data_IF_796199282800
#
_entry.id   IF_796199282800
#
_cell.length_a   1.000
_cell.length_b   1.000
_cell.length_c   1.000
_cell.angle_alpha   90.00
_cell.angle_beta   90.00
_cell.angle_gamma   90.00
#
_symmetry.space_group_name_H-M   'P 1'
#
loop_
_entity.id
_entity.type
_entity.pdbx_description
1 polymer ?
#
# COMPACT_ATOMS: atom_id res chain seq x y z
N UNK A 1 -30.66 30.54 -15.63
CA UNK A 1 -30.61 29.07 -16.02
C UNK A 1 -29.28 28.85 -15.62
N UNK A 2 -28.75 28.67 -14.83
CA UNK A 2 -28.43 27.47 -13.78
C UNK A 2 -28.35 25.88 -14.35
N UNK A 3 -27.14 25.73 -14.94
CA UNK A 3 -26.77 24.29 -15.24
C UNK A 3 -25.19 24.35 -15.74
N UNK A 4 -24.71 24.55 -14.15
CA UNK A 4 -24.26 23.08 -13.03
C UNK A 4 -24.08 22.28 -13.57
N UNK A 5 -23.18 22.39 -15.19
CA UNK A 5 -21.96 21.38 -15.35
C UNK A 5 -21.08 20.73 -14.33
N UNK A 6 -22.22 19.57 -13.49
CA UNK A 6 -21.12 18.86 -12.21
C UNK A 6 -20.71 18.28 -13.34
N UNK A 7 -19.44 18.20 -13.58
CA UNK A 7 -18.64 16.81 -14.03
C UNK A 7 -18.69 16.39 -13.09
N UNK A 8 -19.14 14.96 -12.49
CA UNK A 8 -19.46 14.06 -12.00
C UNK A 8 -17.75 13.57 -11.58
N UNK A 9 -17.00 13.42 -11.10
CA UNK A 9 -15.67 12.97 -10.87
C UNK A 9 -15.84 11.79 -10.21
N UNK A 10 -15.93 11.43 -11.34
CA UNK A 10 -15.16 9.84 -11.24
C UNK A 10 -14.33 9.58 -10.60
N UNK A 11 -13.92 10.06 -9.47
CA UNK A 11 -12.52 9.56 -8.97
C UNK A 11 -12.51 8.19 -9.44
N UNK A 12 -11.84 7.73 -10.08
CA UNK A 12 -11.26 6.51 -10.47
C UNK A 12 -10.56 5.83 -9.60
N UNK A 13 -11.21 5.28 -8.62
CA UNK A 13 -10.75 5.13 -7.30
C UNK A 13 -9.37 4.14 -7.38
N UNK A 14 -8.53 4.93 -6.55
CA UNK A 14 -6.76 4.77 -7.11
C UNK A 14 -6.82 3.63 -6.41
N UNK A 15 -5.79 2.41 -6.52
CA UNK A 15 -5.80 0.99 -6.41
C UNK A 15 -4.37 1.54 -5.58
N UNK A 16 -4.03 2.17 -4.99
CA UNK A 16 -2.58 2.59 -4.71
C UNK A 16 -2.47 2.06 -3.14
N UNK A 17 -2.28 0.70 -3.36
CA UNK A 17 -1.91 0.10 -2.75
C UNK A 17 0.53 0.21 -2.38
N UNK A 18 0.22 0.50 -1.74
CA UNK A 18 1.70 1.63 -1.18
C UNK A 18 2.09 0.54 -0.24
N UNK A 19 3.79 0.12 -0.60
CA UNK A 19 4.59 -0.54 0.16
C UNK A 19 4.64 -1.50 0.44
N UNK A 20 4.77 -2.88 1.25
CA UNK A 20 4.64 -4.58 1.47
C UNK A 20 5.40 -5.16 2.89
N UNK A 21 5.90 -4.12 3.08
CA UNK A 21 6.95 -4.53 4.22
C UNK A 21 7.15 -3.33 5.12
N UNK A 22 6.28 -2.21 5.19
CA UNK A 22 6.48 -1.12 6.31
C UNK A 22 5.96 -2.29 7.46
N UNK A 23 6.72 -1.92 8.52
CA UNK A 23 6.50 -2.14 10.18
C UNK A 23 6.30 -1.37 11.13
N UNK A 24 6.51 -0.50 10.99
CA UNK A 24 6.29 0.53 11.80
C UNK A 24 6.23 2.23 10.68
N UNK A 25 5.92 3.37 11.47
CA UNK A 25 5.87 4.46 11.09
C UNK A 25 6.52 5.43 12.23
N UNK A 26 7.47 6.46 12.34
CA UNK A 26 8.08 6.88 13.01
C UNK A 26 7.02 8.40 12.64
N UNK A 27 6.58 8.90 13.65
CA UNK A 27 5.70 10.24 13.82
C UNK A 27 6.37 11.60 14.27
N UNK A 28 7.61 11.48 15.62
CA UNK A 28 8.52 12.22 15.74
C UNK A 28 9.48 11.33 16.75
N UNK A 29 10.71 12.12 16.56
CA UNK A 29 11.91 11.68 17.27
C UNK A 29 11.85 10.58 18.74
N UNK A 30 10.03 11.01 19.19
CA UNK A 30 9.96 10.19 20.42
C UNK A 30 8.27 9.72 20.40
N UNK A 31 8.09 9.27 19.23
CA UNK A 31 6.82 8.50 18.92
C UNK A 31 6.74 8.15 17.94
N UNK A 32 6.09 6.96 17.48
CA UNK A 32 5.75 5.42 16.00
C UNK A 32 4.35 4.84 16.66
N UNK A 33 4.37 4.47 15.71
CA UNK A 33 2.98 3.47 15.36
C UNK A 33 2.94 2.38 14.44
N UNK A 34 2.41 1.22 15.11
CA UNK A 34 2.68 0.28 14.20
C UNK A 34 2.01 -0.09 12.69
N UNK A 35 2.51 -0.80 11.97
CA UNK A 35 1.88 -0.85 10.73
C UNK A 35 0.38 -2.27 11.10
N UNK A 36 -0.63 -1.79 12.00
CA UNK A 36 -1.03 -3.23 12.68
C UNK A 36 -2.42 -2.94 12.36
N UNK A 37 -3.19 -2.87 10.94
CA UNK A 37 -4.47 -2.83 10.48
C UNK A 37 -5.20 -1.53 11.74
N UNK A 38 -4.37 -0.42 11.15
CA UNK A 38 -5.16 0.93 11.79
C UNK A 38 -4.86 2.31 11.23
N UNK A 39 -5.46 3.18 11.60
CA UNK A 39 -5.36 4.08 10.56
C UNK A 39 -4.83 5.63 11.55
N UNK A 40 -4.42 6.00 10.28
CA UNK A 40 -3.31 7.24 11.44
C UNK A 40 -3.56 8.72 10.61
N UNK A 41 -3.68 9.78 10.32
CA UNK A 41 -4.01 10.91 10.08
C UNK A 41 -4.22 10.72 8.31
N UNK A 42 -5.32 10.06 7.96
CA UNK A 42 -6.19 9.55 6.97
C UNK A 42 -5.41 7.93 6.01
N UNK A 43 -4.74 8.20 6.40
CA UNK A 43 -3.65 6.70 5.61
C UNK A 43 -3.81 5.14 7.02
N UNK A 44 -4.58 4.15 6.07
CA UNK A 44 -4.64 2.74 6.67
C UNK A 44 -3.40 2.16 6.67
N UNK A 45 -2.71 1.60 7.55
CA UNK A 45 -1.44 0.61 7.57
C UNK A 45 -2.06 -0.53 7.90
N UNK A 46 -1.92 -1.54 6.42
CA UNK A 46 -2.22 -2.66 7.18
C UNK A 46 -1.26 -3.66 7.33
N UNK A 47 -1.66 -5.05 8.20
CA UNK A 47 -1.34 -5.52 9.00
C UNK A 47 0.12 -6.18 8.57
N UNK A 48 -0.12 -5.98 6.83
CA UNK A 48 0.78 -6.97 6.21
C UNK A 48 1.94 -5.51 5.57
N UNK A 49 1.99 -4.73 6.41
CA UNK A 49 3.14 -3.72 6.05
C UNK A 49 2.86 -2.88 4.99
N UNK A 50 1.97 -2.94 3.95
CA UNK A 50 0.97 -2.30 3.13
C UNK A 50 0.04 -1.01 3.77
N UNK A 51 0.29 0.09 2.77
CA UNK A 51 -1.04 0.66 2.86
C UNK A 51 -1.72 1.30 2.13
N UNK A 52 -2.66 2.82 2.30
CA UNK A 52 -3.46 3.05 0.99
C UNK A 52 -4.24 4.42 2.01
N UNK A 53 -4.73 5.66 1.13
CA UNK A 53 -5.55 6.35 1.80
C UNK A 53 -6.92 5.35 2.83
N UNK A 54 -7.50 6.60 3.80
CA UNK A 54 -8.29 5.59 4.23
C UNK A 54 -9.73 5.47 3.59
N UNK A 55 -9.99 6.72 2.14
CA UNK A 55 -10.72 6.28 1.64
C UNK A 55 -11.11 5.09 0.96
N UNK A 56 -10.06 3.96 0.77
CA UNK A 56 -9.18 3.19 -0.51
C UNK A 56 -9.80 1.81 0.80
N UNK A 57 -10.21 1.98 2.04
CA UNK A 57 -10.21 1.18 2.91
C UNK A 57 -11.39 -0.08 2.45
N UNK A 58 -11.66 -1.22 2.34
CA UNK A 58 -12.77 -1.76 2.14
C UNK A 58 -12.97 -3.10 3.51
N UNK A 59 -13.70 -4.01 3.75
CA UNK A 59 -14.08 -4.76 5.03
C UNK A 59 -14.20 -6.23 4.32
N UNK A 60 -13.23 -7.17 4.70
CA UNK A 60 -13.13 -8.33 4.80
C UNK A 60 -14.20 -8.72 5.24
N UNK A 61 -15.06 -9.95 4.27
CA UNK A 61 -15.83 -10.57 4.70
C UNK A 61 -14.83 -12.37 4.80
N UNK A 62 -15.53 -13.19 5.30
CA UNK A 62 -15.73 -14.70 5.33
C UNK A 62 -17.21 -15.38 6.00
N UNK A 63 -17.41 -16.31 4.36
CA UNK A 63 -18.90 -16.47 4.49
C UNK A 63 -19.98 -15.60 4.76
N UNK A 64 -19.67 -14.32 4.01
CA UNK A 64 -20.63 -13.25 3.97
C UNK A 64 -20.87 -12.50 5.52
N UNK A 65 -19.60 -12.82 6.41
CA UNK A 65 -20.06 -12.06 7.60
C UNK A 65 -18.50 -11.70 7.60
N UNK A 66 -18.55 -10.01 8.32
CA UNK A 66 -17.55 -9.52 8.79
C UNK A 66 -16.29 -10.38 9.56
N UNK A 67 -15.10 -10.37 8.86
CA UNK A 67 -13.97 -10.92 9.69
C UNK A 67 -13.48 -10.43 10.73
N UNK A 68 -13.61 -11.45 11.95
CA UNK A 68 -13.70 -10.96 13.31
C UNK A 68 -12.10 -10.72 13.47
N UNK A 69 -11.01 -11.19 12.80
CA UNK A 69 -9.71 -10.66 12.89
C UNK A 69 -9.47 -9.90 11.56
N UNK A 70 -8.60 -9.03 11.47
CA UNK A 70 -8.08 -7.87 10.69
C UNK A 70 -9.46 -7.66 9.40
N UNK A 71 -10.52 -7.36 9.90
CA UNK A 71 -11.93 -6.87 9.32
C UNK A 71 -11.67 -6.47 7.94
N UNK A 72 -10.71 -5.18 7.95
CA UNK A 72 -10.30 -3.89 6.91
C UNK A 72 -8.92 -4.60 6.13
N UNK A 73 -9.24 -3.98 5.02
CA UNK A 73 -7.94 -4.39 4.16
C UNK A 73 -8.14 -2.73 2.93
N UNK A 74 -6.72 -2.36 2.48
CA UNK A 74 -6.91 -1.84 1.73
C UNK A 74 -7.61 -2.68 0.05
N UNK A 75 -8.39 -1.44 -0.61
CA UNK A 75 -8.88 -1.77 -1.96
C UNK A 75 -7.88 -2.36 -3.38
N UNK A 76 -8.29 -3.59 -3.85
CA UNK A 76 -7.01 -4.17 -4.49
C UNK A 76 -5.94 -5.06 -3.93
N UNK A 77 -6.33 -5.20 -2.72
CA UNK A 77 -5.19 -6.49 -1.73
C UNK A 77 -5.64 -7.70 -2.56
N UNK A 78 -4.51 -9.21 -2.10
CA UNK A 78 -4.62 -9.97 -2.56
C UNK A 78 -5.47 -10.59 -1.11
N UNK A 79 -6.98 -10.82 -0.74
CA UNK A 79 -7.40 -11.43 0.17
C UNK A 79 -6.60 -12.82 0.52
N UNK A 80 -7.38 -13.74 2.35
CA UNK A 80 -6.77 -14.64 2.42
C UNK A 80 -8.06 -15.38 0.98
N UNK A 81 -7.74 -17.04 1.57
CA UNK A 81 -8.57 -17.87 0.64
C UNK A 81 -10.07 -17.98 0.93
N UNK A 82 -11.15 -17.97 0.77
CA UNK A 82 -12.42 -17.76 1.06
C UNK A 82 -12.75 -16.14 1.91
N UNK A 83 -11.85 -15.56 1.95
CA UNK A 83 -12.46 -14.16 2.48
C UNK A 83 -12.56 -13.17 0.60
N UNK A 84 -13.23 -12.30 1.14
CA UNK A 84 -13.48 -11.38 -0.31
C UNK A 84 -13.45 -10.07 0.04
N UNK A 85 -13.33 -8.93 -0.55
CA UNK A 85 -13.41 -7.91 -0.24
C UNK A 85 -15.09 -6.88 -0.03
N UNK A 86 -15.64 -6.14 0.57
CA UNK A 86 -16.51 -5.18 0.03
C UNK A 86 -16.87 -3.54 0.85
N UNK A 87 -17.57 -3.23 -0.04
CA UNK A 87 -17.23 -1.48 0.60
C UNK A 87 -17.77 -1.54 2.25
N UNK A 88 -17.60 -0.59 2.97
CA UNK A 88 -17.65 -0.37 4.43
C UNK A 88 -19.21 -0.55 4.17
N UNK A 89 -19.84 -0.45 5.65
CA UNK A 89 -21.49 -0.42 5.63
C UNK A 89 -21.31 0.93 6.74
N UNK A 90 -22.27 2.00 7.03
CA UNK A 90 -22.74 2.81 8.07
C UNK A 90 -21.44 3.04 8.28
N UNK A 91 -21.30 3.13 9.87
CA UNK A 91 -20.66 3.86 10.55
C UNK A 91 -19.21 3.14 10.88
N UNK A 92 -19.05 1.90 9.54
CA UNK A 92 -17.74 0.87 10.00
C UNK A 92 -16.67 1.46 9.58
N UNK A 93 -15.90 1.80 10.45
CA UNK A 93 -14.53 1.75 10.12
C UNK A 93 -13.31 1.43 11.13
N UNK A 94 -12.34 1.27 10.50
CA UNK A 94 -10.44 0.79 11.24
C UNK A 94 -10.72 1.27 12.74
N UNK A 95 -9.84 0.39 13.16
CA UNK A 95 -9.52 1.61 14.57
C UNK A 95 -8.34 2.71 14.17
N UNK A 96 -8.43 3.57 15.44
CA UNK A 96 -6.76 4.25 15.08
C UNK A 96 -5.75 3.87 15.36
N UNK A 97 -4.55 4.29 15.21
CA UNK A 97 -3.20 3.79 15.12
C UNK A 97 -3.18 4.10 17.22
N UNK A 98 -2.38 2.90 17.45
CA UNK A 98 -1.57 3.30 18.90
C UNK A 98 -0.24 4.36 18.60
N UNK A 99 -0.18 4.88 20.09
CA UNK A 99 1.36 6.13 19.47
C UNK A 99 1.78 4.85 20.57
N UNK A 100 2.99 4.88 20.22
CA UNK A 100 4.06 4.24 21.10
C UNK A 100 5.28 5.42 21.26
N UNK A 101 5.32 5.41 22.71
CA UNK A 101 6.90 6.20 22.75
C UNK A 101 7.86 5.77 22.39
N UNK A 102 9.14 6.34 22.29
CA UNK A 102 10.16 5.88 21.81
C UNK A 102 11.08 6.30 20.64
N UNK A 103 12.28 6.40 20.18
CA UNK A 103 12.55 5.85 18.51
C UNK A 103 12.79 4.95 18.39
N UNK A 104 12.27 3.85 17.22
CA UNK A 104 12.89 2.96 16.41
C UNK A 104 13.95 2.92 15.83
N UNK A 105 15.55 3.29 16.58
CA UNK A 105 16.40 3.06 15.69
C UNK A 105 16.59 1.78 15.86
N UNK A 106 15.88 0.55 16.88
CA UNK A 106 15.51 -1.02 16.52
C UNK A 106 14.22 -1.46 16.26
N UNK A 107 14.09 -2.26 15.31
CA UNK A 107 12.39 -3.29 15.21
C UNK A 107 12.09 -3.25 16.66
N UNK A 108 11.09 -2.40 16.89
CA UNK A 108 10.11 -2.34 18.17
C UNK A 108 9.62 -3.61 18.39
N UNK A 109 10.17 -4.86 19.39
CA UNK A 109 9.25 -5.52 19.67
C UNK A 109 7.44 -5.93 19.68
N UNK A 110 7.35 -4.13 19.95
CA UNK A 110 6.04 -4.08 20.10
C UNK A 110 5.07 -3.78 18.81
N UNK A 111 5.73 -4.09 17.33
CA UNK A 111 5.26 -4.06 16.27
C UNK A 111 5.14 -5.36 15.43
N UNK A 112 6.12 -6.14 16.46
CA UNK A 112 5.96 -7.54 16.02
C UNK A 112 4.98 -8.47 16.74
N UNK A 113 4.16 -8.02 17.91
CA UNK A 113 3.47 -9.15 18.54
C UNK A 113 2.02 -9.19 17.90
N UNK A 114 1.72 -8.48 17.39
CA UNK A 114 0.59 -8.20 16.55
C UNK A 114 0.54 -8.30 15.18
N UNK A 115 1.66 -9.03 13.89
CA UNK A 115 1.51 -9.40 12.58
C UNK A 115 0.89 -10.63 12.28
N UNK A 116 0.29 -11.21 11.06
CA UNK A 116 -0.01 -12.32 10.60
C UNK A 116 0.96 -12.87 10.24
N UNK A 117 0.54 -14.27 11.31
CA UNK A 117 1.87 -15.24 11.11
C UNK A 117 2.20 -16.09 9.72
N UNK A 118 3.23 -15.94 8.92
CA UNK A 118 3.67 -15.88 7.82
C UNK A 118 3.46 -14.70 6.61
N UNK A 119 2.66 -13.67 7.14
CA UNK A 119 2.36 -12.54 6.21
C UNK A 119 3.96 -11.30 5.79
N UNK A 120 4.68 -12.36 6.03
CA UNK A 120 6.03 -11.22 5.64
C UNK A 120 6.00 -9.75 6.74
N UNK A 121 5.84 -10.37 7.71
CA UNK A 121 5.61 -8.61 8.93
C UNK A 121 6.69 -7.76 8.24
N UNK A 122 6.48 -6.67 8.27
CA UNK A 122 7.01 -5.71 7.19
C UNK A 122 8.54 -5.66 8.36
N UNK A 123 9.70 -5.42 7.38
CA UNK A 123 10.71 -5.25 7.86
C UNK A 123 11.35 -3.49 7.95
N UNK A 124 10.74 -2.46 7.56
CA UNK A 124 10.94 -1.09 7.55
C UNK A 124 10.38 -0.09 8.56
N UNK A 125 11.24 0.49 8.87
CA UNK A 125 10.50 1.49 9.49
C UNK A 125 10.63 2.99 8.43
N UNK A 126 9.58 3.64 8.33
CA UNK A 126 9.78 4.83 7.46
C UNK A 126 9.41 6.06 8.32
N UNK A 127 9.59 7.39 7.78
CA UNK A 127 8.99 8.58 8.14
C UNK A 127 7.72 8.62 8.10
N UNK A 128 7.18 9.20 8.81
CA UNK A 128 5.71 9.50 7.95
C UNK A 128 5.58 10.34 6.77
N UNK A 129 6.45 11.64 6.96
CA UNK A 129 7.25 12.20 5.78
C UNK A 129 7.15 11.51 4.25
N UNK A 130 7.92 10.24 4.60
CA UNK A 130 7.90 9.68 3.51
C UNK A 130 7.26 9.06 2.91
N UNK A 131 6.10 8.56 3.57
CA UNK A 131 4.56 7.36 3.71
C UNK A 131 3.50 9.02 3.17
N UNK A 132 3.81 9.90 3.11
CA UNK A 132 2.90 11.00 2.97
C UNK A 132 3.31 11.56 1.47
N UNK A 133 4.25 11.24 0.71
CA UNK A 133 4.94 11.70 -0.23
C UNK A 133 4.99 10.82 -1.32
N UNK A 134 4.92 9.17 -0.45
CA UNK A 134 4.41 8.07 -1.43
C UNK A 134 3.35 8.26 -2.28
N UNK A 135 2.44 8.29 -1.03
CA UNK A 135 1.04 8.65 -1.08
C UNK A 135 0.70 9.61 -2.13
N UNK A 136 0.62 11.17 -1.88
CA UNK A 136 1.28 12.25 -2.59
C UNK A 136 1.49 11.83 -4.22
N UNK A 137 3.24 11.32 -4.35
CA UNK A 137 3.42 10.78 -6.04
C UNK A 137 2.52 9.43 -6.57
N UNK A 138 1.77 8.57 -6.09
CA UNK A 138 0.90 7.58 -6.85
C UNK A 138 -0.47 8.44 -6.73
N UNK A 139 -0.73 9.47 -6.47
CA UNK A 139 -2.03 10.31 -6.91
C UNK A 139 -1.64 11.25 -7.75
N UNK A 140 -0.36 11.61 -8.26
CA UNK A 140 0.19 12.28 -9.13
C UNK A 140 0.24 11.79 -10.63
N UNK A 141 0.47 10.90 -10.59
CA UNK A 141 1.04 9.80 -11.40
C UNK A 141 -0.53 9.53 -12.61
N UNK A 142 -1.65 10.39 -12.07
CA UNK A 142 -2.91 9.50 -12.54
C UNK A 142 -3.84 10.90 -13.37
N UNK A 143 -2.85 11.68 -13.45
CA UNK A 143 -3.21 13.03 -13.89
C UNK A 143 -3.00 12.87 -16.04
N UNK A 144 -1.89 12.75 -16.08
CA UNK A 144 -1.42 12.89 -17.45
C UNK A 144 -0.94 11.24 -17.91
N UNK A 145 -1.46 10.97 -18.86
CA UNK A 145 -1.64 10.10 -19.85
C UNK A 145 -1.76 10.79 -20.51
N UNK A 146 -0.02 11.12 -21.32
CA UNK A 146 -0.06 11.39 -22.53
C UNK A 146 1.55 12.40 -22.61
N UNK A 147 2.86 12.61 -21.64
CA UNK A 147 3.81 12.71 -22.25
C UNK A 147 5.14 11.73 -21.36
N UNK A 148 6.09 11.39 -22.56
CA UNK A 148 7.34 10.01 -21.59
C UNK A 148 7.78 10.92 -20.53
N UNK A 149 7.44 10.18 -19.27
CA UNK A 149 8.20 10.75 -18.02
C UNK A 149 9.44 10.85 -17.92
N UNK A 150 10.34 11.74 -17.14
CA UNK A 150 10.93 12.01 -16.98
C UNK A 150 11.80 10.97 -16.36
N UNK A 151 12.86 10.82 -16.65
CA UNK A 151 13.63 9.53 -15.82
C UNK A 151 13.69 9.41 -14.48
N UNK A 152 12.70 7.88 -13.77
CA UNK A 152 12.65 7.73 -12.42
C UNK A 152 14.18 7.68 -11.91
N UNK A 153 14.01 7.91 -11.06
CA UNK A 153 15.41 7.12 -10.38
C UNK A 153 15.66 5.66 -10.07
N UNK A 154 16.88 5.61 -10.06
CA UNK A 154 17.62 4.49 -10.33
C UNK A 154 16.61 3.22 -9.05
N UNK A 155 16.34 3.42 -8.06
CA UNK A 155 16.00 3.07 -6.93
C UNK A 155 14.38 2.58 -7.36
N UNK A 156 13.58 3.53 -7.68
CA UNK A 156 12.49 3.46 -8.44
C UNK A 156 12.39 2.53 -9.64
N UNK A 157 12.96 2.39 -10.66
CA UNK A 157 13.23 1.78 -11.27
C UNK A 157 13.81 0.17 -10.80
N UNK A 158 14.37 0.62 -10.01
CA UNK A 158 15.04 -1.43 -9.35
C UNK A 158 13.28 -1.65 -9.06
N UNK A 159 12.58 -0.98 -7.99
CA UNK A 159 11.31 -1.50 -7.58
C UNK A 159 10.65 -1.72 -8.89
N UNK A 160 10.53 -1.15 -9.85
CA UNK A 160 9.46 -1.11 -10.60
C UNK A 160 9.60 -2.44 -11.64
N UNK A 161 10.88 -3.10 -11.88
CA UNK A 161 11.62 -3.98 -12.31
C UNK A 161 11.39 -5.49 -11.68
N UNK A 162 11.66 -5.09 -9.99
CA UNK A 162 11.27 -6.38 -9.24
C UNK A 162 10.03 -6.67 -8.77
N UNK A 163 9.30 -5.79 -9.01
CA UNK A 163 7.77 -6.13 -9.00
C UNK A 163 7.01 -6.85 -10.20
N UNK A 164 7.85 -6.16 -11.68
CA UNK A 164 7.81 -6.98 -12.81
C UNK A 164 8.11 -8.54 -12.59
N UNK A 165 8.79 -8.98 -12.03
CA UNK A 165 9.64 -10.42 -11.77
C UNK A 165 8.36 -10.57 -11.44
N UNK A 166 8.57 -10.55 -10.30
CA UNK A 166 7.57 -11.13 -8.90
C UNK A 166 5.93 -11.02 -9.89
N UNK A 167 5.29 -10.85 -10.21
CA UNK A 167 4.64 -10.95 -11.11
C UNK A 167 4.56 -11.87 -12.31
N UNK A 168 5.78 -11.91 -13.27
CA UNK A 168 6.43 -13.03 -13.91
C UNK A 168 6.08 -14.35 -13.46
N UNK A 169 6.97 -14.56 -11.96
CA UNK A 169 7.66 -15.52 -11.72
C UNK A 169 5.73 -16.40 -10.88
N UNK A 170 4.93 -15.22 -10.39
CA UNK A 170 3.83 -15.76 -10.13
C UNK A 170 2.76 -16.41 -11.27
N UNK A 171 3.25 -16.22 -12.59
CA UNK A 171 2.00 -16.82 -13.74
C UNK A 171 2.74 -17.59 -14.80
N UNK A 172 4.29 -17.90 -14.70
CA UNK A 172 5.07 -18.50 -15.47
C UNK A 172 6.76 -18.58 -14.41
N UNK A 173 6.59 -20.17 -14.08
CA UNK A 173 7.81 -20.72 -13.50
C UNK A 173 9.39 -20.75 -14.87
N UNK A 174 9.15 -19.66 -15.14
CA UNK A 174 10.70 -19.77 -15.75
C UNK A 174 11.20 -18.56 -15.36
N UNK A 175 12.14 -19.09 -15.05
CA UNK A 175 13.01 -17.74 -14.11
C UNK A 175 13.71 -16.40 -15.10
N UNK A 176 14.06 -17.18 -16.21
CA UNK A 176 14.95 -16.49 -17.84
C UNK A 176 13.74 -15.56 -18.15
N UNK A 177 12.66 -15.99 -18.45
CA UNK A 177 12.35 -15.22 -18.95
C UNK A 177 11.33 -14.12 -17.99
N UNK A 178 11.68 -14.11 -16.61
CA UNK A 178 11.05 -12.94 -15.68
C UNK A 178 11.97 -12.31 -15.47
N UNK A 179 13.35 -12.61 -15.18
CA UNK A 179 14.30 -11.66 -15.28
C UNK A 179 14.64 -11.02 -16.75
N UNK A 180 14.19 -11.38 -17.71
CA UNK A 180 14.21 -10.76 -19.42
C UNK A 180 13.43 -9.64 -18.84
N UNK A 181 11.97 -10.03 -18.33
CA UNK A 181 11.31 -9.07 -18.33
C UNK A 181 11.27 -7.37 -16.90
N UNK A 182 11.95 -8.58 -15.78
CA UNK A 182 12.77 -7.45 -15.20
C UNK A 182 13.49 -6.45 -15.59
N UNK A 183 14.54 -6.85 -16.38
CA UNK A 183 15.18 -5.98 -16.41
C UNK A 183 14.74 -5.14 -18.11
N UNK A 184 14.55 -5.69 -19.17
CA UNK A 184 13.73 -4.52 -19.80
C UNK A 184 12.66 -3.78 -19.13
N UNK A 185 12.11 -4.38 -17.94
CA UNK A 185 11.20 -3.07 -17.40
C UNK A 185 12.43 -1.79 -16.69
N UNK A 186 13.36 -2.19 -16.04
CA UNK A 186 14.86 -1.22 -15.74
C UNK A 186 14.85 -0.33 -16.45
N UNK A 187 15.41 -0.87 -18.07
CA UNK A 187 16.01 -0.12 -18.63
C UNK A 187 14.53 0.89 -19.38
N UNK A 188 13.97 0.27 -19.89
CA UNK A 188 12.73 1.10 -20.24
C UNK A 188 12.31 2.10 -18.76
N UNK A 189 12.43 2.13 -17.82
CA UNK A 189 12.12 2.72 -16.92
C UNK A 189 13.18 4.05 -16.67
N UNK A 190 14.63 3.78 -17.27
CA UNK A 190 15.40 4.80 -17.09
C UNK A 190 15.70 5.35 -18.14
N UNK A 191 15.12 4.77 -19.10
CA UNK A 191 14.87 5.56 -20.58
C UNK A 191 13.96 6.38 -20.51
N UNK A 192 12.93 6.19 -19.92
CA UNK A 192 11.72 7.26 -19.82
C UNK A 192 11.07 6.63 -20.89
N UNK A 193 10.55 5.33 -21.14
CA UNK A 193 9.88 4.60 -22.40
C UNK A 193 9.22 4.00 -22.00
#
# INVERSE_FOLDING_TARGET
>A
MLALTILLSAAAGVNAILGGEVQAVQISNTTHICADNCVYDGIYLAQKGYFCPVKEVVRQEEGGKLREWYSYDCRGAKPAPGVVHAPLKGKEAPRNCTLFPGDLTKVSPSCIADKEVGGGGGTKILQLSELTEMLKSATANTADNKKPASPKSKKECAQIARNKFTECREKIDDFNECNNQGAKTFQNCQSGK
#
